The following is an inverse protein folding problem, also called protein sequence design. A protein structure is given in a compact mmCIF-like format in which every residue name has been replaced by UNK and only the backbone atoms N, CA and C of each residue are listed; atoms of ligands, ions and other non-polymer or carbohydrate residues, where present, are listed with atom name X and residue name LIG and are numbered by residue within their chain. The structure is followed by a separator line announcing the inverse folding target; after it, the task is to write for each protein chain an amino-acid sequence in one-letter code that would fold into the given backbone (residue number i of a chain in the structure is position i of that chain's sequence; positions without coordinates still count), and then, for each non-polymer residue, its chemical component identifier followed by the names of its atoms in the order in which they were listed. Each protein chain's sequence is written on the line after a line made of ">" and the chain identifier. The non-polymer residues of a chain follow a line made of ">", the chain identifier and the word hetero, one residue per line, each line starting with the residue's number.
data_IF_241765116217
#
_entry.id   IF_241765116217
#
_cell.length_a   1.000
_cell.length_b   1.000
_cell.length_c   1.000
_cell.angle_alpha   90.00
_cell.angle_beta   90.00
_cell.angle_gamma   90.00
#
_symmetry.space_group_name_H-M   'P 1'
#
loop_
_entity.id
_entity.type
_entity.pdbx_description
1 polymer ?
#
# COMPACT_ATOMS: atom_id res chain seq x y z
N UNK A 1 -11.34 -2.71 -8.15
CA UNK A 1 -10.76 -2.69 -6.77
C UNK A 1 -9.37 -1.95 -6.67
N UNK A 2 -8.97 -2.76 -7.07
CA UNK A 2 -7.10 -2.09 -7.58
C UNK A 2 -6.71 -1.09 -7.40
N UNK A 3 -7.27 -0.59 -9.07
CA UNK A 3 -7.31 1.09 -9.05
C UNK A 3 -7.85 2.30 -8.40
N UNK A 4 -9.17 1.74 -7.43
CA UNK A 4 -9.59 2.32 -6.33
C UNK A 4 -8.17 2.65 -5.59
N UNK A 5 -8.07 1.35 -4.82
CA UNK A 5 -6.81 1.60 -3.73
C UNK A 5 -5.74 2.45 -4.23
N UNK A 6 -4.76 1.95 -5.88
CA UNK A 6 -3.88 2.82 -5.86
C UNK A 6 -4.75 4.33 -6.01
N UNK A 7 -5.53 4.69 -6.00
CA UNK A 7 -5.63 6.58 -6.04
C UNK A 7 -5.64 6.93 -4.60
N UNK A 8 -6.60 5.89 -3.88
CA UNK A 8 -6.42 6.60 -2.63
C UNK A 8 -5.12 6.31 -1.58
N UNK A 9 -4.28 5.56 -2.29
CA UNK A 9 -2.88 5.26 -1.65
C UNK A 9 -2.30 6.81 -2.26
N UNK A 10 -2.83 6.92 -3.59
CA UNK A 10 -1.84 8.23 -3.58
C UNK A 10 -2.11 9.57 -3.33
N UNK A 11 -3.76 9.88 -3.15
CA UNK A 11 -4.06 10.88 -2.66
C UNK A 11 -3.07 11.09 -1.26
N UNK A 12 -3.57 10.39 -0.40
CA UNK A 12 -2.97 9.91 0.68
C UNK A 12 -1.17 10.45 0.80
N UNK A 13 -0.24 10.24 -0.36
CA UNK A 13 0.99 10.77 -0.35
C UNK A 13 1.63 9.22 0.25
N UNK A 14 1.30 8.58 0.43
CA UNK A 14 1.53 7.05 0.89
C UNK A 14 2.93 6.68 0.05
N UNK A 15 2.90 7.05 -1.25
CA UNK A 15 3.49 6.81 -2.63
C UNK A 15 5.40 7.48 -1.87
N UNK A 16 5.26 8.45 -2.13
CA UNK A 16 5.71 9.40 -1.63
C UNK A 16 6.75 9.72 -0.07
N UNK A 17 6.10 9.10 0.81
CA UNK A 17 6.26 8.69 2.08
C UNK A 17 7.32 7.45 2.02
N UNK A 18 6.29 6.42 1.35
CA UNK A 18 7.85 5.22 0.84
C UNK A 18 8.97 5.43 -0.36
N UNK A 19 9.01 6.36 -1.00
CA UNK A 19 9.94 6.94 -1.84
C UNK A 19 11.22 7.73 -0.62
N UNK A 20 10.42 8.45 0.31
CA UNK A 20 11.49 8.92 1.09
C UNK A 20 12.03 8.30 1.96
N UNK A 21 11.36 6.95 3.04
CA UNK A 21 11.74 6.05 3.03
C UNK A 21 12.83 4.96 2.68
N UNK A 22 12.60 4.74 1.23
CA UNK A 22 14.18 4.37 0.49
C UNK A 22 15.16 4.86 0.40
N UNK A 23 14.82 6.53 0.08
CA UNK A 23 16.34 7.13 0.17
C UNK A 23 16.89 7.31 1.39
N UNK A 24 16.38 7.47 2.23
CA UNK A 24 16.85 7.36 3.34
C UNK A 24 17.75 6.14 3.76
N UNK A 25 17.36 4.47 3.41
CA UNK A 25 17.54 3.66 3.77
C UNK A 25 18.68 3.11 2.83
N UNK A 26 18.65 3.68 1.55
CA UNK A 26 19.83 3.68 0.51
C UNK A 26 20.97 4.01 0.95
N UNK A 27 21.07 5.43 1.65
CA UNK A 27 22.43 5.68 2.18
C UNK A 27 23.28 4.65 3.06
N UNK A 28 24.16 3.60 2.82
CA UNK A 28 24.83 2.89 3.10
C UNK A 28 24.55 1.63 2.45
N UNK A 29 23.84 1.21 1.54
CA UNK A 29 23.16 -0.09 0.72
C UNK A 29 24.12 -0.47 -0.71
N UNK A 30 25.16 -1.20 -0.41
CA UNK A 30 25.52 -1.02 -1.62
C UNK A 30 25.38 -2.79 -1.65
N UNK A 31 24.89 -3.06 -3.04
CA UNK A 31 24.92 -4.28 -3.36
C UNK A 31 23.60 -4.82 -2.72
N UNK A 32 22.30 -4.55 -2.69
CA UNK A 32 21.41 -5.36 -2.06
C UNK A 32 20.49 -5.44 -3.51
N UNK A 33 19.89 -6.65 -3.55
CA UNK A 33 19.15 -6.95 -4.56
C UNK A 33 17.49 -6.27 -4.64
N UNK A 34 16.64 -6.37 -5.70
CA UNK A 34 15.21 -6.27 -5.23
C UNK A 34 14.48 -6.83 -4.38
N UNK A 35 14.69 -8.12 -4.21
CA UNK A 35 14.14 -9.15 -3.91
C UNK A 35 14.55 -8.67 -1.61
N UNK A 36 15.41 -8.63 -1.85
CA UNK A 36 16.41 -8.21 -0.13
C UNK A 36 15.08 -6.76 0.02
N UNK A 37 15.29 -6.13 -1.26
CA UNK A 37 14.96 -4.09 -0.83
C UNK A 37 12.92 -4.92 -0.56
N UNK A 38 12.57 -5.69 -1.01
CA UNK A 38 11.16 -5.61 -1.17
C UNK A 38 10.92 -5.91 -0.05
N UNK A 39 11.66 -7.32 0.63
CA UNK A 39 11.61 -7.60 2.32
C UNK A 39 11.70 -6.78 2.90
N UNK A 40 12.74 -5.53 2.96
CA UNK A 40 13.04 -4.62 4.11
C UNK A 40 11.74 -3.71 3.82
N UNK A 41 11.08 -3.14 3.11
CA UNK A 41 10.37 -1.94 3.06
C UNK A 41 8.98 -2.38 2.77
N UNK A 42 8.81 -3.39 2.74
CA UNK A 42 7.30 -4.50 2.67
C UNK A 42 6.12 -3.90 3.87
N UNK A 43 7.18 -4.30 5.26
CA UNK A 43 6.23 -4.05 6.43
C UNK A 43 6.26 -2.24 6.61
N UNK A 44 6.95 -2.17 6.74
CA UNK A 44 6.71 -0.39 6.57
C UNK A 44 5.98 0.40 5.15
N UNK A 45 5.61 -0.13 4.34
CA UNK A 45 4.71 -0.08 3.26
C UNK A 45 3.32 -0.34 3.82
N UNK A 46 3.28 -1.58 4.26
CA UNK A 46 1.80 -2.27 5.10
C UNK A 46 1.46 -1.22 6.50
N UNK A 47 2.44 -0.58 6.91
CA UNK A 47 2.45 0.09 8.82
C UNK A 47 1.70 1.11 7.96
N UNK A 48 2.69 2.00 6.64
CA UNK A 48 1.50 3.02 6.73
C UNK A 48 -0.09 3.71 5.63
N UNK A 49 -0.53 1.98 5.24
CA UNK A 49 -1.27 2.17 5.39
C UNK A 49 -2.75 2.57 6.25
N UNK A 50 -3.38 4.01 6.08
CA UNK A 50 -4.84 4.27 6.85
C UNK A 50 -5.31 3.37 7.16
N UNK A 51 -5.65 3.06 8.33
CA UNK A 51 -7.08 2.69 8.70
C UNK A 51 -8.38 3.06 7.80
N UNK A 52 -8.37 4.33 7.68
CA UNK A 52 -9.49 4.69 7.12
C UNK A 52 -9.77 4.19 5.80
N UNK A 53 -8.59 4.28 5.33
CA UNK A 53 -8.63 3.63 3.50
C UNK A 53 -8.82 1.74 3.85
N UNK A 54 -8.20 1.51 4.58
CA UNK A 54 -8.94 -0.15 4.94
C UNK A 54 -9.66 0.10 5.18
N UNK A 55 -10.98 0.57 5.77
CA UNK A 55 -11.91 0.86 5.81
C UNK A 55 -12.79 0.68 4.91
N UNK A 56 -12.64 1.44 4.11
CA UNK A 56 -12.98 2.21 2.63
C UNK A 56 -12.84 0.59 1.79
N UNK A 57 -12.39 -0.11 1.76
CA UNK A 57 -12.04 -1.15 0.52
C UNK A 57 -12.73 -2.30 1.42
N UNK A 58 -12.65 -2.37 2.32
CA UNK A 58 -13.85 -3.13 3.46
C UNK A 58 -15.36 -3.15 3.23
N UNK A 59 -15.60 -1.61 2.94
CA UNK A 59 -16.94 -1.23 2.59
C UNK A 59 -17.15 -1.76 1.17
N UNK A 60 -16.19 -1.41 0.70
CA UNK A 60 -16.50 -1.45 -1.18
C UNK A 60 -16.39 -3.03 -1.43
N UNK A 61 -15.96 -3.85 -0.56
CA UNK A 61 -15.70 -5.23 -0.96
C UNK A 61 -17.18 -5.73 -0.57
N UNK A 62 -17.37 -5.30 0.65
CA UNK A 62 -18.71 -6.06 1.29
C UNK A 62 -19.90 -5.64 0.24
N UNK A 63 -19.95 -3.99 -0.02
CA UNK A 63 -21.22 -3.92 -0.97
C UNK A 63 -20.98 -4.67 -2.49
N UNK A 64 -19.72 -5.06 -3.13
CA UNK A 64 -19.23 -5.61 -3.92
C UNK A 64 -20.02 -7.43 -3.94
N UNK A 65 -19.75 -8.00 -2.44
CA UNK A 65 -20.23 -9.27 -2.37
C UNK A 65 -22.34 -9.05 -2.80
N UNK A 66 -22.41 -8.02 -1.20
CA UNK A 66 -24.00 -8.06 -1.18
C UNK A 66 -24.71 -8.23 -2.62
N UNK A 67 -24.16 -7.31 -3.57
CA UNK A 67 -24.37 -6.64 -5.22
C UNK A 67 -24.37 -8.42 -5.93
N UNK A 68 -23.68 -9.11 -5.54
CA UNK A 68 -23.41 -10.50 -6.43
C UNK A 68 -23.72 -11.69 -5.44
N UNK A 69 -24.58 -11.57 -4.81
CA UNK A 69 -25.36 -12.84 -3.48
C UNK A 69 -26.42 -12.91 -4.30
N UNK A 70 -26.83 -12.02 -4.94
CA UNK A 70 -28.59 -11.80 -5.20
C UNK A 70 -28.57 -12.56 -6.62
N UNK A 71 -27.66 -13.36 -7.32
CA UNK A 71 -27.59 -13.72 -8.53
C UNK A 71 -27.36 -15.32 -8.07
#
# INVERSE_FOLDING_TARGET
>A
MKQLLRQRLMEYGWRDQMKAYYIVKQKGLENITVDELVQEITPKGRALVPDSIKKEMLTVLRQYLSKHEEL
#
